data_IF_050990975558
#
_entry.id   IF_050990975558
#
_cell.length_a   1.000
_cell.length_b   1.000
_cell.length_c   1.000
_cell.angle_alpha   90.00
_cell.angle_beta   90.00
_cell.angle_gamma   90.00
#
_symmetry.space_group_name_H-M   'P 1'
#
loop_
_entity.id
_entity.type
_entity.pdbx_description
1 polymer ?
#
# COMPACT_ATOMS: atom_id res chain seq x y z
N UNK A 1 -21.99 -3.94 -50.19
CA UNK A 1 -23.29 -4.00 -50.76
C UNK A 1 -24.12 -5.61 -50.54
N UNK A 2 -25.39 -5.39 -49.57
CA UNK A 2 -25.36 -6.99 -49.44
C UNK A 2 -26.69 -6.88 -50.48
N UNK A 3 -26.70 -8.23 -51.77
CA UNK A 3 -27.50 -8.14 -52.30
C UNK A 3 -28.95 -8.27 -51.68
N UNK A 4 -29.29 -8.80 -50.87
CA UNK A 4 -30.92 -8.76 -50.21
C UNK A 4 -31.49 -6.63 -49.93
N UNK A 5 -30.52 -5.66 -50.10
CA UNK A 5 -30.81 -4.39 -50.49
C UNK A 5 -31.56 -3.98 -51.40
N UNK A 6 -30.56 -4.53 -52.60
CA UNK A 6 -31.03 -4.79 -54.12
C UNK A 6 -31.83 -5.16 -54.58
N UNK A 7 -32.44 -5.92 -54.19
CA UNK A 7 -33.96 -6.96 -54.22
C UNK A 7 -35.04 -6.22 -53.37
N UNK A 8 -34.67 -5.35 -52.41
CA UNK A 8 -35.91 -4.56 -51.48
C UNK A 8 -36.03 -3.46 -52.33
N UNK A 9 -35.25 -2.57 -52.67
CA UNK A 9 -35.28 -1.30 -53.74
C UNK A 9 -36.50 -1.65 -55.04
N UNK A 10 -35.91 -2.91 -55.86
CA UNK A 10 -37.14 -3.12 -56.60
C UNK A 10 -37.98 -3.79 -56.46
N UNK A 11 -38.89 -3.96 -55.47
CA UNK A 11 -39.78 -4.15 -55.29
C UNK A 11 -40.71 -3.07 -55.19
N UNK A 12 -40.23 -2.23 -54.33
CA UNK A 12 -40.94 -0.95 -54.23
C UNK A 12 -40.86 -0.41 -55.11
N UNK A 13 -40.49 -0.09 -56.44
CA UNK A 13 -40.64 0.72 -57.82
C UNK A 13 -41.24 -0.43 -59.18
N UNK A 14 -42.02 -1.26 -58.60
CA UNK A 14 -42.69 -1.89 -59.32
C UNK A 14 -44.12 -2.41 -58.75
N UNK A 15 -44.94 -1.46 -58.50
CA UNK A 15 -46.22 -1.78 -57.87
C UNK A 15 -47.21 -0.73 -58.31
N UNK A 16 -47.77 -0.58 -59.17
CA UNK A 16 -48.95 0.53 -59.94
C UNK A 16 -49.84 -0.34 -60.48
N UNK A 17 -51.00 -0.72 -59.48
CA UNK A 17 -52.29 -0.83 -60.00
C UNK A 17 -52.40 -2.47 -60.52
N UNK A 18 -52.81 -3.47 -59.28
CA UNK A 18 -53.67 -4.05 -59.52
C UNK A 18 -54.92 -4.36 -58.41
N UNK A 19 -55.73 -3.85 -58.44
CA UNK A 19 -56.96 -4.44 -57.51
C UNK A 19 -57.22 -5.39 -57.63
N UNK A 20 -56.88 -6.78 -57.01
CA UNK A 20 -57.67 -7.94 -56.89
C UNK A 20 -58.03 -8.32 -55.90
N UNK A 21 -59.70 -7.90 -55.89
CA UNK A 21 -60.21 -8.10 -54.94
C UNK A 21 -60.32 -9.52 -54.24
N UNK A 22 -59.60 -9.90 -52.85
CA UNK A 22 -59.80 -10.57 -51.80
C UNK A 22 -61.06 -11.09 -51.87
N UNK A 23 -61.26 -12.56 -52.68
CA UNK A 23 -62.30 -13.11 -51.75
C UNK A 23 -62.63 -14.78 -51.41
N UNK A 24 -61.38 -15.23 -51.01
CA UNK A 24 -60.89 -16.24 -50.79
C UNK A 24 -60.68 -16.48 -49.70
N UNK A 25 -60.76 -17.24 -48.71
CA UNK A 25 -61.24 -17.53 -47.20
C UNK A 25 -59.49 -17.76 -46.82
N UNK A 26 -59.24 -18.20 -47.45
CA UNK A 26 -57.84 -18.67 -47.02
C UNK A 26 -56.81 -17.45 -47.27
N UNK A 27 -56.95 -16.45 -47.59
CA UNK A 27 -56.35 -15.16 -47.84
C UNK A 27 -56.32 -14.70 -46.40
N UNK A 28 -57.72 -14.53 -46.17
CA UNK A 28 -57.92 -13.84 -44.56
C UNK A 28 -57.27 -14.83 -42.87
N UNK A 29 -56.79 -16.10 -43.12
CA UNK A 29 -56.25 -17.22 -42.41
C UNK A 29 -55.07 -16.94 -42.25
N UNK A 30 -53.90 -16.62 -43.78
CA UNK A 30 -52.89 -16.18 -43.99
C UNK A 30 -52.84 -15.17 -43.11
N UNK A 31 -52.97 -13.98 -43.84
CA UNK A 31 -53.13 -12.76 -42.57
C UNK A 31 -53.29 -12.74 -41.04
N UNK A 32 -54.16 -13.14 -40.88
CA UNK A 32 -54.65 -13.63 -39.27
C UNK A 32 -52.95 -13.83 -38.13
N UNK A 33 -52.89 -15.32 -39.16
CA UNK A 33 -51.67 -16.17 -38.75
C UNK A 33 -50.65 -15.07 -38.56
N UNK A 34 -49.91 -14.67 -39.85
CA UNK A 34 -48.94 -13.48 -39.74
C UNK A 34 -49.32 -12.42 -38.48
N UNK A 35 -50.26 -11.95 -38.91
CA UNK A 35 -50.31 -10.80 -37.57
C UNK A 35 -50.38 -11.47 -36.07
N UNK A 36 -50.75 -12.64 -35.73
CA UNK A 36 -50.82 -13.72 -34.32
C UNK A 36 -49.26 -13.85 -34.02
N UNK A 37 -48.28 -14.65 -34.88
CA UNK A 37 -47.04 -14.19 -35.11
C UNK A 37 -46.25 -13.04 -34.96
N UNK A 38 -46.82 -12.11 -34.94
CA UNK A 38 -46.22 -11.01 -34.58
C UNK A 38 -46.33 -9.91 -33.64
N UNK A 39 -47.87 -10.40 -32.53
CA UNK A 39 -48.11 -9.93 -31.59
C UNK A 39 -47.36 -10.92 -30.79
N UNK A 40 -46.99 -12.40 -31.08
CA UNK A 40 -46.41 -12.85 -29.96
C UNK A 40 -44.71 -12.47 -29.78
N UNK A 41 -44.07 -12.33 -30.65
CA UNK A 41 -43.20 -11.35 -30.61
C UNK A 41 -42.79 -10.36 -30.42
N UNK A 42 -43.87 -9.51 -30.40
CA UNK A 42 -44.19 -7.94 -29.79
C UNK A 42 -44.01 -8.21 -28.02
N UNK A 43 -44.98 -9.25 -27.48
CA UNK A 43 -45.09 -9.80 -26.50
C UNK A 43 -43.64 -10.18 -25.79
N UNK A 44 -43.14 -10.87 -26.32
CA UNK A 44 -41.79 -11.68 -26.35
C UNK A 44 -40.91 -10.73 -25.55
N UNK A 45 -40.61 -9.59 -27.03
CA UNK A 45 -39.88 -8.53 -26.64
C UNK A 45 -40.06 -7.42 -24.80
N UNK A 46 -41.89 -7.37 -24.98
CA UNK A 46 -41.50 -6.79 -24.03
C UNK A 46 -42.13 -7.49 -22.74
N UNK A 47 -42.16 -8.68 -22.91
CA UNK A 47 -41.39 -9.39 -21.65
C UNK A 47 -40.29 -9.13 -21.36
N UNK A 48 -39.14 -9.68 -22.15
CA UNK A 48 -37.76 -9.15 -22.20
C UNK A 48 -37.36 -7.87 -21.38
N UNK A 49 -38.00 -7.22 -21.78
CA UNK A 49 -37.77 -5.55 -21.11
C UNK A 49 -38.16 -5.76 -20.22
N UNK A 50 -39.27 -6.04 -19.33
CA UNK A 50 -39.69 -5.75 -18.55
C UNK A 50 -39.22 -6.68 -17.80
N UNK A 51 -38.92 -8.00 -17.66
CA UNK A 51 -37.77 -9.02 -16.85
C UNK A 51 -36.27 -8.27 -16.66
N UNK A 52 -35.42 -7.03 -17.71
CA UNK A 52 -34.71 -6.61 -17.74
C UNK A 52 -34.48 -5.32 -16.81
N UNK A 53 -35.94 -4.67 -16.93
CA UNK A 53 -36.40 -3.64 -15.72
C UNK A 53 -36.08 -3.86 -14.60
N UNK A 54 -37.11 -5.21 -14.17
CA UNK A 54 -37.14 -5.78 -13.13
C UNK A 54 -35.73 -5.78 -12.47
N UNK A 55 -34.90 -6.38 -13.38
CA UNK A 55 -33.77 -6.53 -12.76
C UNK A 55 -32.46 -5.61 -12.41
N UNK A 56 -33.13 -4.51 -13.03
CA UNK A 56 -31.93 -3.38 -12.74
C UNK A 56 -32.75 -2.76 -11.81
N UNK A 57 -34.13 -2.69 -11.72
CA UNK A 57 -34.78 -2.33 -10.32
C UNK A 57 -34.37 -2.95 -9.17
N UNK A 58 -34.02 -4.24 -8.63
CA UNK A 58 -33.78 -5.01 -7.76
C UNK A 58 -32.08 -4.54 -7.90
N UNK A 59 -31.29 -4.32 -8.47
CA UNK A 59 -30.00 -4.06 -8.27
C UNK A 59 -30.05 -2.91 -7.70
N UNK A 60 -30.72 -1.74 -8.05
CA UNK A 60 -30.69 -0.49 -7.63
C UNK A 60 -31.20 -0.38 -5.74
N UNK A 61 -32.15 -1.11 -5.76
CA UNK A 61 -32.43 -1.45 -4.34
C UNK A 61 -30.87 -1.90 -3.00
N UNK A 62 -30.36 -2.94 -4.26
CA UNK A 62 -29.66 -3.45 -3.37
C UNK A 62 -28.17 -2.22 -3.16
N UNK A 63 -28.38 -1.23 -4.26
CA UNK A 63 -26.72 -0.24 -4.59
C UNK A 63 -27.30 0.51 -3.24
N UNK A 64 -28.55 0.92 -2.68
CA UNK A 64 -29.37 1.83 -1.79
C UNK A 64 -29.19 1.44 -0.42
N UNK A 65 -29.26 -0.35 -0.09
CA UNK A 65 -29.14 -0.83 0.97
C UNK A 65 -27.68 -0.95 1.32
N UNK A 66 -26.51 -0.95 0.32
CA UNK A 66 -25.08 -0.72 0.55
C UNK A 66 -24.63 0.50 1.01
N UNK A 67 -25.33 1.63 0.47
CA UNK A 67 -24.70 3.12 0.77
C UNK A 67 -25.34 3.35 1.95
N UNK A 68 -26.47 3.04 2.70
CA UNK A 68 -27.03 2.93 3.82
C UNK A 68 -25.82 2.48 4.93
N UNK A 69 -24.93 0.94 4.60
CA UNK A 69 -24.64 -0.04 5.30
C UNK A 69 -23.16 0.61 5.18
N UNK A 70 -22.60 1.24 3.73
CA UNK A 70 -21.62 2.32 3.84
C UNK A 70 -21.50 3.89 4.82
N UNK A 71 -22.44 4.47 4.61
CA UNK A 71 -23.12 5.62 5.83
C UNK A 71 -22.77 4.84 7.24
N UNK A 72 -23.54 4.06 7.61
CA UNK A 72 -23.80 3.42 8.84
C UNK A 72 -21.93 2.77 9.28
N UNK A 73 -21.32 2.64 8.50
CA UNK A 73 -19.41 1.92 8.72
C UNK A 73 -19.04 3.28 9.00
N UNK A 74 -19.61 4.46 8.11
CA UNK A 74 -18.34 5.37 8.20
C UNK A 74 -19.32 6.40 9.46
N UNK A 75 -20.48 6.33 9.96
CA UNK A 75 -20.69 6.73 11.01
C UNK A 75 -19.97 6.20 12.45
N UNK A 76 -19.82 4.57 12.50
CA UNK A 76 -19.16 3.97 13.23
C UNK A 76 -17.94 4.46 13.51
N UNK A 77 -17.05 4.48 12.11
CA UNK A 77 -15.87 4.57 12.11
C UNK A 77 -15.33 6.20 12.55
N UNK A 78 -16.62 7.08 12.32
CA UNK A 78 -15.85 8.73 13.14
C UNK A 78 -16.35 8.60 14.33
N UNK A 79 -17.09 7.74 15.13
CA UNK A 79 -17.86 7.46 16.26
C UNK A 79 -16.54 6.68 16.86
N UNK A 80 -16.00 5.75 16.60
CA UNK A 80 -14.71 5.24 16.92
C UNK A 80 -13.62 6.08 17.31
N UNK A 81 -13.16 6.54 15.70
CA UNK A 81 -12.37 7.65 15.79
C UNK A 81 -12.58 9.14 17.17
N UNK A 82 -13.65 9.46 17.56
CA UNK A 82 -13.70 10.56 18.13
C UNK A 82 -13.88 9.66 19.26
N UNK A 83 -14.10 8.62 20.00
CA UNK A 83 -14.14 8.30 21.06
C UNK A 83 -12.39 7.52 20.91
N UNK A 84 -11.63 7.37 20.52
CA UNK A 84 -10.13 7.28 20.12
C UNK A 84 -9.35 9.02 20.15
N UNK A 85 -10.41 9.64 20.31
CA UNK A 85 -9.38 11.02 19.34
C UNK A 85 -10.12 11.73 21.09
N UNK A 86 -11.29 11.06 22.45
CA UNK A 86 -11.56 11.49 23.29
C UNK A 86 -11.19 10.66 24.24
N UNK A 87 -10.36 9.60 24.06
CA UNK A 87 -9.45 8.95 25.13
C UNK A 87 -7.89 9.25 24.82
N UNK A 88 -7.74 9.66 23.68
CA UNK A 88 -6.52 10.25 23.53
C UNK A 88 -5.91 12.06 23.96
N UNK A 89 -7.15 12.67 24.11
CA UNK A 89 -7.21 14.14 24.71
C UNK A 89 -7.67 14.08 26.47
N UNK A 90 -8.14 13.01 26.31
CA UNK A 90 -8.43 12.89 28.45
C UNK A 90 -7.29 12.03 28.53
N UNK A 91 -6.46 11.61 27.72
CA UNK A 91 -5.33 10.95 28.24
C UNK A 91 -4.19 11.79 27.53
N UNK A 92 -4.21 13.05 27.00
CA UNK A 92 -2.96 13.98 26.62
C UNK A 92 -3.89 15.32 26.98
N UNK A 93 -3.17 15.93 28.11
CA UNK A 93 -3.04 17.61 28.18
C UNK A 93 -1.91 17.38 27.07
N UNK A 94 -2.50 18.68 25.94
CA UNK A 94 -1.82 18.67 24.89
C UNK A 94 -0.61 19.46 25.55
N UNK A 95 1.52 18.78 25.27
CA UNK A 95 2.41 19.17 24.97
C UNK A 95 2.24 19.32 23.47
N UNK A 96 2.81 20.62 22.51
CA UNK A 96 2.52 20.54 21.26
C UNK A 96 3.83 20.02 20.47
N UNK A 97 3.47 19.31 19.34
CA UNK A 97 4.23 18.20 18.84
C UNK A 97 5.59 19.05 18.78
N UNK A 98 6.44 20.85 18.53
CA UNK A 98 7.71 21.03 18.87
C UNK A 98 8.07 20.44 20.26
N UNK A 99 7.35 20.52 21.38
CA UNK A 99 7.90 19.96 22.59
C UNK A 99 8.01 18.12 22.40
N UNK A 100 6.86 17.54 22.23
CA UNK A 100 7.44 16.09 21.78
C UNK A 100 9.02 15.81 20.70
N UNK A 101 9.12 16.74 20.06
CA UNK A 101 10.37 16.39 19.54
C UNK A 101 11.42 17.07 20.07
N UNK A 102 11.35 17.78 21.36
CA UNK A 102 12.22 18.21 22.05
C UNK A 102 12.50 17.36 23.06
N UNK A 103 11.57 16.92 23.81
CA UNK A 103 11.03 15.94 24.25
C UNK A 103 11.99 14.79 24.21
N UNK A 104 11.68 13.83 22.92
CA UNK A 104 12.26 12.81 22.39
C UNK A 104 13.92 13.11 22.10
N UNK A 105 14.17 14.13 22.14
CA UNK A 105 15.59 14.53 22.44
C UNK A 105 16.33 14.72 23.65
N UNK A 106 15.76 15.28 24.15
CA UNK A 106 16.19 15.54 25.60
C UNK A 106 15.77 14.22 26.81
N UNK A 107 15.20 13.18 26.72
CA UNK A 107 15.23 12.03 27.18
C UNK A 107 16.64 11.28 26.51
N UNK A 108 16.77 11.49 25.39
CA UNK A 108 17.83 10.61 24.94
C UNK A 108 19.12 11.34 25.37
N UNK A 109 19.32 12.66 25.25
CA UNK A 109 20.44 13.06 26.03
C UNK A 109 20.34 12.56 27.98
N UNK A 110 19.56 12.60 28.24
CA UNK A 110 19.56 12.38 29.63
C UNK A 110 19.66 10.92 29.75
N UNK A 111 19.21 9.96 29.30
CA UNK A 111 20.07 8.48 28.69
C UNK A 111 21.05 8.76 28.85
N UNK A 112 21.72 9.26 28.09
CA UNK A 112 23.32 8.97 27.22
C UNK A 112 24.03 9.97 28.43
N UNK A 113 23.21 10.93 29.42
CA UNK A 113 24.25 11.95 30.29
C UNK A 113 24.35 10.87 31.93
N UNK A 114 23.15 9.94 32.17
CA UNK A 114 23.17 8.96 33.13
C UNK A 114 23.92 7.81 32.67
N UNK A 115 24.24 7.11 31.46
CA UNK A 115 25.45 6.39 31.07
C UNK A 115 26.66 7.10 31.51
N UNK A 116 27.17 7.92 30.91
CA UNK A 116 28.38 8.81 31.08
C UNK A 116 29.07 8.85 32.46
N UNK A 117 27.67 9.41 33.23
CA UNK A 117 27.92 9.47 34.71
C UNK A 117 28.23 8.55 35.97
N UNK A 118 27.65 7.09 35.19
CA UNK A 118 27.73 6.03 35.66
C UNK A 118 29.61 5.79 36.44
N UNK A 119 30.20 5.35 37.60
CA UNK A 119 31.35 4.88 37.45
C UNK A 119 31.46 3.62 36.89
N UNK A 120 32.24 3.30 36.58
CA UNK A 120 32.84 1.62 35.31
C UNK A 120 32.43 0.42 36.53
N UNK A 121 31.50 -0.59 35.82
CA UNK A 121 31.70 -1.78 36.35
C UNK A 121 32.87 -2.48 37.03
N UNK A 122 32.82 -2.72 38.41
CA UNK A 122 34.33 -3.38 38.88
C UNK A 122 34.78 -4.54 38.11
N UNK A 123 35.65 -4.35 37.61
CA UNK A 123 36.86 -5.06 36.72
C UNK A 123 36.76 -6.35 37.62
N UNK A 124 35.60 -7.24 36.57
CA UNK A 124 35.79 -8.89 37.03
C UNK A 124 36.94 -9.52 36.94
N UNK A 125 37.35 -10.84 37.42
CA UNK A 125 38.63 -11.02 38.18
C UNK A 125 38.92 -11.86 36.59
N UNK A 126 40.50 -11.98 36.14
CA UNK A 126 40.61 -12.38 34.91
C UNK A 126 40.51 -13.65 34.84
N UNK A 127 40.36 -14.29 33.85
CA UNK A 127 39.53 -15.89 33.29
C UNK A 127 40.61 -16.47 32.96
N UNK A 128 40.79 -17.90 33.38
CA UNK A 128 42.33 -18.11 33.01
C UNK A 128 43.11 -18.11 31.37
N UNK A 129 44.21 -17.78 31.11
CA UNK A 129 44.34 -17.42 29.79
C UNK A 129 44.90 -18.98 28.75
N UNK A 130 43.98 -18.79 27.57
CA UNK A 130 44.53 -19.44 26.75
C UNK A 130 45.33 -19.50 26.22
N UNK A 131 46.50 -20.24 25.21
CA UNK A 131 48.15 -20.13 24.78
C UNK A 131 47.75 -19.19 23.78
N UNK A 132 48.70 -18.69 23.48
CA UNK A 132 49.13 -17.51 22.32
C UNK A 132 49.10 -18.06 21.24
N UNK A 133 48.73 -17.39 19.88
CA UNK A 133 49.38 -18.41 18.56
C UNK A 133 50.97 -17.60 18.24
N UNK A 134 51.63 -18.44 18.00
CA UNK A 134 52.87 -17.82 17.55
C UNK A 134 52.26 -17.28 15.63
N UNK A 135 53.63 -16.40 15.67
CA UNK A 135 54.17 -15.40 14.94
C UNK A 135 53.61 -15.32 13.28
N UNK A 136 53.57 -13.97 13.07
CA UNK A 136 53.90 -13.83 11.65
C UNK A 136 54.89 -12.53 11.54
N UNK A 137 55.82 -12.41 10.01
CA UNK A 137 57.08 -11.67 10.33
C UNK A 137 56.88 -9.49 10.23
N UNK A 138 57.47 -9.42 10.23
CA UNK A 138 57.88 -7.65 10.13
C UNK A 138 57.61 -6.95 8.68
N UNK A 139 57.28 -6.34 8.82
CA UNK A 139 57.30 -5.22 7.52
C UNK A 139 58.13 -4.19 7.78
N UNK A 140 58.43 -3.09 6.80
CA UNK A 140 59.58 -2.66 6.98
C UNK A 140 59.05 -1.01 7.00
N UNK A 141 59.13 0.23 7.84
CA UNK A 141 58.52 1.17 8.21
C UNK A 141 59.15 2.54 7.08
N UNK A 142 58.15 2.79 6.43
CA UNK A 142 58.89 4.18 5.29
C UNK A 142 57.67 5.32 5.81
N UNK A 143 58.85 6.41 6.40
CA UNK A 143 57.70 7.67 6.70
C UNK A 143 58.21 8.70 5.83
N UNK A 144 58.41 10.48 5.78
CA UNK A 144 57.08 10.12 5.04
C UNK A 144 57.66 11.52 3.80
N UNK A 145 56.60 12.06 2.56
CA UNK A 145 56.99 13.13 1.83
C UNK A 145 55.99 14.03 1.81
N UNK A 146 55.67 15.33 2.28
CA UNK A 146 55.06 16.28 2.27
C UNK A 146 54.27 16.57 0.82
N UNK A 147 53.83 17.73 0.71
CA UNK A 147 52.86 17.54 -0.53
C UNK A 147 53.34 18.89 -1.30
N UNK A 148 53.10 18.75 -3.00
CA UNK A 148 53.24 19.65 -4.13
C UNK A 148 52.00 20.72 -4.76
N UNK A 149 51.55 21.79 -4.24
CA UNK A 149 51.03 22.30 -5.15
C UNK A 149 51.28 22.22 -6.36
N UNK A 150 50.41 22.03 -7.55
CA UNK A 150 50.43 23.27 -8.98
C UNK A 150 49.39 22.62 -9.46
N UNK A 151 48.34 24.17 -9.68
CA UNK A 151 48.49 24.93 -10.78
C UNK A 151 47.20 24.66 -11.80
N UNK A 152 46.38 25.34 -12.07
CA UNK A 152 45.37 24.74 -13.52
C UNK A 152 45.64 25.97 -14.28
N UNK A 153 44.97 25.17 -15.69
CA UNK A 153 44.64 24.99 -17.07
C UNK A 153 45.48 24.68 -18.37
N UNK A 154 44.78 24.77 -20.02
CA UNK A 154 43.55 24.38 -19.92
C UNK A 154 43.15 22.97 -20.77
N UNK A 155 41.80 22.59 -21.36
CA UNK A 155 41.17 21.42 -22.04
C UNK A 155 41.92 21.23 -23.70
N UNK A 156 41.27 20.55 -24.27
CA UNK A 156 40.71 20.30 -25.33
C UNK A 156 39.60 19.26 -25.21
N UNK A 157 38.94 20.18 -25.89
CA UNK A 157 37.17 19.73 -26.04
C UNK A 157 37.24 18.59 -27.07
N UNK A 158 36.47 17.68 -26.05
CA UNK A 158 36.23 15.58 -27.20
C UNK A 158 35.02 15.69 -26.99
N UNK A 159 33.92 16.15 -28.22
CA UNK A 159 32.76 15.84 -28.80
C UNK A 159 32.66 14.51 -28.39
N UNK A 160 31.96 14.13 -27.44
CA UNK A 160 31.68 12.53 -26.91
C UNK A 160 30.11 12.64 -27.64
N UNK A 161 30.28 12.07 -28.91
CA UNK A 161 28.96 11.07 -29.20
C UNK A 161 27.43 10.48 -28.42
N UNK A 162 26.95 10.95 -28.89
CA UNK A 162 25.40 10.54 -28.40
C UNK A 162 25.21 9.43 -27.54
N UNK A 163 24.94 9.59 -26.52
CA UNK A 163 24.48 7.88 -26.14
C UNK A 163 23.52 7.59 -26.80
N UNK A 164 23.43 5.69 -26.92
CA UNK A 164 21.97 5.43 -27.10
C UNK A 164 21.21 5.42 -26.24
N UNK A 165 19.58 5.51 -26.39
CA UNK A 165 18.42 5.26 -25.63
C UNK A 165 18.75 4.25 -24.67
N UNK A 166 18.22 4.18 -23.33
CA UNK A 166 18.06 3.06 -22.44
C UNK A 166 16.77 2.46 -22.92
N UNK A 167 17.50 1.30 -23.42
CA UNK A 167 16.55 0.04 -23.65
C UNK A 167 15.72 -0.57 -22.74
N UNK A 168 14.38 -0.48 -22.51
CA UNK A 168 13.58 -1.19 -21.08
C UNK A 168 14.45 -2.20 -20.82
N UNK A 169 14.80 -2.12 -19.84
CA UNK A 169 15.03 -3.57 -18.87
C UNK A 169 13.56 -4.17 -18.93
N UNK A 170 13.07 -5.52 -19.55
CA UNK A 170 12.26 -6.32 -19.07
C UNK A 170 13.08 -7.23 -17.67
N UNK A 171 12.86 -6.66 -16.80
CA UNK A 171 13.21 -7.23 -15.39
C UNK A 171 12.24 -7.13 -15.15
N UNK A 172 11.44 -8.60 -14.89
CA UNK A 172 10.36 -9.06 -14.24
C UNK A 172 11.43 -9.03 -12.62
N UNK A 173 11.74 -8.55 -12.06
CA UNK A 173 11.92 -8.07 -10.48
C UNK A 173 10.75 -9.36 -9.63
N UNK A 174 11.25 -10.14 -9.43
CA UNK A 174 10.48 -11.24 -8.48
C UNK A 174 9.97 -10.66 -7.34
N UNK A 175 8.72 -10.26 -7.00
CA UNK A 175 8.58 -9.99 -5.13
C UNK A 175 9.22 -10.03 -4.18
N UNK A 176 10.05 -8.56 -4.37
CA UNK A 176 11.21 -9.22 -2.87
C UNK A 176 10.20 -9.72 -1.43
N UNK A 177 11.17 -10.52 -0.46
CA UNK A 177 10.15 -11.24 0.37
C UNK A 177 10.18 -10.26 1.40
N UNK A 178 9.41 -9.94 1.98
CA UNK A 178 8.95 -9.24 3.00
C UNK A 178 10.68 -9.02 4.05
N UNK A 179 11.55 -10.33 4.29
CA UNK A 179 12.78 -10.39 5.03
C UNK A 179 13.74 -9.49 3.97
N UNK A 180 13.59 -9.82 2.60
CA UNK A 180 14.50 -8.45 2.23
C UNK A 180 14.02 -7.11 1.80
N UNK A 181 12.67 -6.72 1.91
CA UNK A 181 12.71 -5.78 2.38
C UNK A 181 12.75 -4.61 3.75
N UNK A 182 12.88 -5.65 4.75
CA UNK A 182 12.74 -5.44 6.41
C UNK A 182 14.49 -5.00 6.56
N UNK A 183 15.36 -5.57 5.66
CA UNK A 183 16.69 -6.03 5.87
C UNK A 183 17.62 -4.68 6.33
N UNK A 184 17.17 -3.75 6.25
CA UNK A 184 18.08 -2.64 6.87
C UNK A 184 17.26 -2.54 8.13
N UNK A 185 16.32 -2.58 8.68
CA UNK A 185 15.93 -2.45 9.73
C UNK A 185 15.86 -3.31 10.63
N UNK A 186 15.88 -4.54 10.36
CA UNK A 186 16.34 -5.81 10.47
C UNK A 186 18.14 -5.71 10.83
N UNK A 187 19.05 -5.51 10.42
CA UNK A 187 20.49 -5.27 10.33
C UNK A 187 20.77 -4.10 11.52
N UNK A 188 20.20 -3.19 11.98
CA UNK A 188 20.01 -2.25 12.90
C UNK A 188 19.41 -2.87 14.21
N UNK A 189 18.08 -2.75 14.20
CA UNK A 189 17.16 -2.53 15.44
C UNK A 189 17.20 -3.97 15.76
N UNK A 190 17.08 -5.06 15.00
CA UNK A 190 17.42 -6.70 16.05
C UNK A 190 18.40 -6.91 15.88
N UNK A 191 19.71 -6.74 15.32
CA UNK A 191 21.22 -6.75 15.97
C UNK A 191 21.28 -6.07 17.21
N UNK A 192 20.45 -4.72 17.48
CA UNK A 192 21.27 -4.15 18.67
C UNK A 192 20.12 -4.68 20.21
N UNK A 193 19.28 -4.96 19.54
CA UNK A 193 18.33 -6.04 20.59
C UNK A 193 19.03 -7.61 20.59
N UNK A 194 19.50 -8.05 19.94
CA UNK A 194 19.94 -9.56 19.60
C UNK A 194 21.23 -9.47 20.49
N UNK A 195 22.24 -8.46 20.98
CA UNK A 195 22.95 -8.36 21.83
C UNK A 195 22.81 -8.30 23.29
N UNK A 196 21.69 -7.35 23.20
CA UNK A 196 21.31 -7.28 25.02
C UNK A 196 20.83 -8.73 24.99
N UNK A 197 19.91 -9.40 24.68
CA UNK A 197 19.30 -10.64 24.96
C UNK A 197 20.34 -12.26 24.54
N UNK A 198 21.27 -11.50 24.14
CA UNK A 198 22.58 -12.79 24.42
C UNK A 198 23.26 -12.72 25.61
N UNK A 199 23.17 -11.65 26.68
CA UNK A 199 23.62 -11.78 27.81
C UNK A 199 22.98 -13.07 28.45
N UNK A 200 23.72 -13.27 29.35
CA UNK A 200 23.29 -14.31 30.82
C UNK A 200 22.00 -13.96 31.30
N UNK A 201 22.09 -12.70 31.50
CA UNK A 201 21.12 -11.95 32.61
C UNK A 201 20.40 -11.11 32.14
N UNK A 202 19.60 -10.38 32.40
CA UNK A 202 18.84 -9.02 31.97
C UNK A 202 19.05 -7.81 33.15
N UNK A 203 19.62 -7.16 33.08
CA UNK A 203 19.58 -5.45 34.67
C UNK A 203 18.51 -4.55 34.05
N UNK A 204 18.68 -3.63 35.08
CA UNK A 204 17.71 -2.68 34.97
C UNK A 204 18.30 -1.76 33.65
N UNK A 205 19.42 -1.54 33.49
CA UNK A 205 20.84 -0.77 32.71
C UNK A 205 20.28 -1.32 31.59
N UNK A 206 20.03 -2.67 31.18
CA UNK A 206 19.47 -3.22 29.67
C UNK A 206 18.22 -3.00 29.84
N UNK A 207 17.17 -2.77 30.68
CA UNK A 207 15.93 -2.49 29.83
C UNK A 207 15.73 -1.11 29.84
N UNK A 208 16.86 -0.09 30.45
CA UNK A 208 17.32 1.38 29.86
C UNK A 208 17.86 1.57 28.50
N UNK A 209 18.44 0.13 28.25
CA UNK A 209 18.88 0.13 26.95
C UNK A 209 17.71 -0.03 25.79
N UNK A 210 17.30 -0.85 25.35
CA UNK A 210 16.34 -1.73 25.06
C UNK A 210 15.12 -0.20 24.88
N UNK A 211 14.83 0.39 25.70
CA UNK A 211 13.96 1.79 25.62
C UNK A 211 14.63 2.37 24.35
N UNK A 212 15.64 3.11 24.56
CA UNK A 212 16.44 4.07 23.62
C UNK A 212 16.57 3.43 22.24
N UNK A 213 16.88 1.80 22.24
CA UNK A 213 16.70 0.98 20.91
C UNK A 213 15.51 1.22 20.32
N UNK A 214 14.36 1.21 21.16
CA UNK A 214 12.80 1.41 20.87
C UNK A 214 12.63 2.51 20.14
N UNK A 215 12.96 3.61 20.91
CA UNK A 215 12.71 4.89 20.54
C UNK A 215 13.18 5.36 18.81
N UNK A 216 15.00 4.77 19.04
CA UNK A 216 15.57 5.02 17.33
C UNK A 216 15.39 4.48 16.80
N UNK A 217 14.33 3.53 16.67
CA UNK A 217 13.36 2.78 15.46
C UNK A 217 12.04 3.34 15.27
N UNK A 218 12.07 3.95 15.51
CA UNK A 218 10.46 5.08 15.12
C UNK A 218 9.64 4.30 16.24
N UNK A 219 10.24 3.62 17.30
CA UNK A 219 8.62 3.11 17.93
C UNK A 219 8.02 4.27 18.53
N UNK A 220 7.04 5.06 18.64
CA UNK A 220 6.70 6.03 19.29
C UNK A 220 6.22 6.25 20.83
N UNK A 221 7.06 7.48 21.37
CA UNK A 221 7.01 7.42 22.95
C UNK A 221 6.08 6.12 23.79
N UNK A 222 4.60 6.18 23.65
CA UNK A 222 3.96 5.65 24.46
C UNK A 222 3.39 4.33 24.14
N UNK A 223 3.85 3.75 22.75
CA UNK A 223 3.97 2.33 22.41
C UNK A 223 5.59 1.63 23.52
N UNK A 224 6.39 2.08 22.72
CA UNK A 224 7.94 1.92 23.63
C UNK A 224 7.29 1.63 25.11
N UNK A 225 7.05 2.66 25.90
CA UNK A 225 6.78 2.66 27.57
C UNK A 225 5.97 1.40 27.73
N UNK A 226 4.88 1.28 27.06
CA UNK A 226 4.02 0.51 27.12
C UNK A 226 4.95 -1.20 26.93
N UNK A 227 5.60 -1.56 25.92
CA UNK A 227 6.42 -2.37 25.98
C UNK A 227 7.64 -2.51 27.00
N UNK A 228 8.03 -1.34 27.64
CA UNK A 228 8.81 -1.77 28.55
C UNK A 228 8.24 -1.69 29.96
N UNK A 229 7.39 -1.58 30.37
CA UNK A 229 6.25 -1.77 31.38
C UNK A 229 6.30 -3.01 31.66
N UNK A 230 5.72 -3.75 30.38
CA UNK A 230 5.16 -4.86 30.24
C UNK A 230 6.73 -5.87 30.70
N UNK A 231 7.74 -5.59 29.76
CA UNK A 231 9.54 -6.21 30.35
C UNK A 231 9.96 -6.39 31.59
N UNK A 232 9.53 -4.94 32.18
CA UNK A 232 9.75 -4.81 33.94
C UNK A 232 9.49 -5.27 34.84
N UNK A 233 7.86 -5.36 34.38
CA UNK A 233 7.11 -6.34 35.45
C UNK A 233 7.21 -8.09 35.52
N UNK A 234 8.02 -8.46 34.34
CA UNK A 234 8.38 -9.52 34.25
C UNK A 234 9.54 -10.12 34.73
N UNK A 235 10.77 -8.99 34.28
CA UNK A 235 12.23 -8.96 35.26
C UNK A 235 12.05 -8.49 36.90
N UNK A 236 10.60 -7.78 37.16
CA UNK A 236 11.06 -8.09 38.78
C UNK A 236 10.50 -9.26 39.25
N UNK A 237 9.32 -10.08 38.46
CA UNK A 237 8.86 -11.21 39.36
C UNK A 237 10.56 -12.17 39.51
N UNK A 238 11.41 -12.00 39.08
CA UNK A 238 12.64 -12.67 39.34
C UNK A 238 14.16 -12.03 39.40
N UNK A 239 14.79 -12.11 40.61
CA UNK A 239 16.07 -11.08 40.49
C UNK A 239 17.17 -11.44 39.41
N UNK A 240 17.10 -12.10 38.30
CA UNK A 240 17.56 -11.87 37.65
C UNK A 240 16.38 -12.86 36.38
N UNK A 241 16.43 -11.46 35.41
CA UNK A 241 15.46 -12.55 34.06
C UNK A 241 15.95 -12.84 32.92
N UNK A 242 15.70 -14.25 32.34
CA UNK A 242 16.04 -15.34 31.10
C UNK A 242 15.78 -14.29 30.15
N UNK A 243 17.05 -13.41 29.15
CA UNK A 243 16.62 -12.87 28.23
C UNK A 243 16.21 -13.36 26.90
N UNK A 244 15.83 -15.11 26.76
CA UNK A 244 15.37 -15.70 25.81
C UNK A 244 13.90 -15.64 26.77
N UNK A 245 13.28 -15.71 27.62
CA UNK A 245 11.87 -15.39 27.84
C UNK A 245 11.44 -13.82 27.53
N UNK A 246 12.27 -13.18 27.71
CA UNK A 246 11.84 -11.47 28.07
C UNK A 246 11.73 -11.10 26.32
N UNK A 247 12.93 -11.21 25.59
CA UNK A 247 12.58 -11.62 24.00
C UNK A 247 11.31 -12.22 23.49
N UNK A 248 11.08 -12.99 23.98
CA UNK A 248 9.38 -14.14 23.83
C UNK A 248 8.58 -12.87 24.18
N UNK A 249 8.40 -12.93 25.32
CA UNK A 249 7.52 -11.54 26.06
C UNK A 249 7.26 -10.09 24.86
N UNK A 250 8.68 -9.87 24.57
CA UNK A 250 8.29 -8.59 23.59
C UNK A 250 7.84 -9.20 22.25
N UNK A 251 7.93 -10.26 21.53
CA UNK A 251 7.57 -10.58 20.37
C UNK A 251 6.02 -10.88 20.73
N UNK A 252 5.70 -11.32 21.50
CA UNK A 252 4.29 -12.02 21.65
C UNK A 252 3.68 -10.63 21.78
N UNK A 253 4.00 -9.19 22.44
CA UNK A 253 3.23 -8.01 22.88
C UNK A 253 3.26 -7.23 21.46
N UNK A 254 4.28 -7.23 20.72
CA UNK A 254 4.26 -6.53 19.79
C UNK A 254 3.42 -7.25 18.34
N UNK A 255 3.16 -8.62 18.82
CA UNK A 255 2.39 -9.32 18.02
C UNK A 255 0.95 -9.22 18.04
N UNK A 256 0.78 -8.75 19.15
CA UNK A 256 -0.28 -8.77 19.74
C UNK A 256 -0.77 -6.84 19.34
N UNK A 257 0.09 -6.37 19.44
CA UNK A 257 -0.03 -4.82 19.37
C UNK A 257 -0.58 -4.82 17.51
N UNK A 258 0.32 -5.54 16.46
CA UNK A 258 0.04 -5.55 15.35
C UNK A 258 -1.29 -6.19 14.78
N UNK A 259 -2.10 -7.20 15.77
CA UNK A 259 -3.14 -7.88 15.40
C UNK A 259 -4.33 -7.09 15.37
N UNK A 260 -4.62 -6.33 14.16
CA UNK A 260 -5.66 -5.82 13.80
C UNK A 260 -6.68 -6.77 12.93
N UNK A 261 -8.10 -6.90 13.83
CA UNK A 261 -9.16 -7.66 13.23
C UNK A 261 -9.72 -6.92 12.65
N UNK A 262 -9.33 -7.33 11.14
CA UNK A 262 -10.15 -6.60 9.86
C UNK A 262 -10.43 -7.52 8.76
N UNK A 263 -11.48 -7.89 8.06
CA UNK A 263 -11.96 -8.57 7.05
C UNK A 263 -10.72 -8.36 6.03
N UNK A 264 -10.11 -9.32 4.98
CA UNK A 264 -9.38 -8.63 3.82
C UNK A 264 -10.24 -8.30 3.03
N UNK A 265 -9.52 -7.26 1.94
CA UNK A 265 -9.98 -6.76 0.98
C UNK A 265 -10.78 -7.53 0.00
N UNK A 266 -12.24 -7.68 0.46
CA UNK A 266 -13.13 -8.07 -0.41
C UNK A 266 -13.40 -7.04 -1.92
N UNK A 267 -12.90 -7.27 -2.86
CA UNK A 267 -13.10 -6.54 -3.97
C UNK A 267 -14.43 -7.26 -4.83
N UNK A 268 -15.23 -8.33 -4.86
CA UNK A 268 -15.77 -8.99 -4.97
C UNK A 268 -17.08 -8.57 -5.03
N UNK A 269 -17.38 -7.50 -3.42
CA UNK A 269 -18.46 -7.51 -2.80
C UNK A 269 -19.71 -6.46 -4.17
N UNK A 270 -18.67 -5.86 -4.67
CA UNK A 270 -19.21 -4.67 -5.43
C UNK A 270 -18.59 -4.88 -7.08
N UNK A 271 -19.77 -4.53 -7.99
CA UNK A 271 -19.17 -4.63 -9.57
C UNK A 271 -19.58 -3.11 -10.11
N UNK A 272 -19.03 -2.13 -9.84
CA UNK A 272 -17.63 -1.61 -10.41
C UNK A 272 -17.41 -1.62 -8.54
N UNK A 273 -16.46 -2.24 -7.87
CA UNK A 273 -15.85 -1.64 -6.69
C UNK A 273 -14.89 -0.27 -6.84
N UNK A 274 -15.18 0.25 -5.93
CA UNK A 274 -14.43 1.43 -5.96
C UNK A 274 -13.47 1.68 -4.97
N UNK A 275 -12.25 2.28 -5.57
CA UNK A 275 -11.23 2.59 -4.61
C UNK A 275 -10.88 4.01 -4.31
N UNK A 276 -11.19 4.99 -3.23
CA UNK A 276 -10.34 5.62 -3.05
C UNK A 276 -8.92 6.03 -2.05
N UNK A 277 -8.15 6.40 -2.95
CA UNK A 277 -6.76 6.52 -2.78
C UNK A 277 -6.31 8.29 -2.00
N UNK A 278 -6.15 8.14 -1.00
CA UNK A 278 -5.94 9.30 -0.16
C UNK A 278 -4.51 9.48 0.39
N UNK A 279 -4.01 10.79 0.51
CA UNK A 279 -2.63 11.04 1.19
C UNK A 279 -1.69 12.38 1.10
N UNK A 280 -0.59 12.84 1.71
CA UNK A 280 0.11 13.52 1.41
C UNK A 280 0.43 13.20 0.46
N UNK A 281 1.33 14.59 -0.58
CA UNK A 281 2.31 14.39 -1.51
C UNK A 281 3.56 13.33 -1.15
N UNK A 282 3.85 12.82 -1.87
CA UNK A 282 5.03 11.75 -1.72
C UNK A 282 5.16 10.70 -0.95
N UNK A 283 3.94 10.73 -0.03
CA UNK A 283 3.94 9.09 0.30
C UNK A 283 3.87 7.95 -0.80
N UNK A 284 4.05 7.85 -1.75
CA UNK A 284 3.75 6.71 -3.16
C UNK A 284 2.55 6.30 -3.67
N UNK A 285 1.22 7.71 -3.34
CA UNK A 285 0.24 7.32 -4.07
C UNK A 285 -0.22 6.61 -5.08
N UNK A 286 0.41 7.29 -6.10
CA UNK A 286 0.45 6.83 -7.72
C UNK A 286 0.98 5.99 -7.72
N UNK A 287 2.28 5.48 -6.98
CA UNK A 287 2.73 4.54 -6.96
C UNK A 287 2.03 3.06 -6.76
N UNK A 288 1.08 3.52 -6.03
CA UNK A 288 0.52 2.27 -5.14
C UNK A 288 -0.48 1.74 -6.13
N UNK A 289 -1.16 2.80 -6.38
CA UNK A 289 -2.68 3.04 -7.50
C UNK A 289 -2.43 2.22 -8.49
N UNK A 290 -0.94 2.12 -8.89
CA UNK A 290 0.17 1.44 -10.09
C UNK A 290 0.06 0.39 -10.04
N UNK A 291 1.05 -0.22 -8.91
CA UNK A 291 1.09 -1.44 -8.38
C UNK A 291 -0.54 -2.52 -8.06
N UNK A 292 -1.09 -1.46 -7.54
CA UNK A 292 -2.61 -2.14 -7.36
C UNK A 292 -3.41 -2.68 -8.83
N UNK A 293 -3.09 -1.82 -9.58
CA UNK A 293 -3.86 -2.28 -10.93
C UNK A 293 -2.94 -3.12 -11.64
N UNK A 294 -1.67 -3.17 -11.79
CA UNK A 294 -1.29 -4.32 -12.29
C UNK A 294 -1.55 -5.82 -11.43
N UNK A 295 -1.62 -5.73 -10.00
CA UNK A 295 -1.88 -6.99 -9.24
C UNK A 295 -3.26 -7.25 -10.05
N UNK A 296 -4.38 -6.42 -9.89
CA UNK A 296 -5.80 -7.13 -10.23
C UNK A 296 -5.92 -7.62 -11.18
N UNK A 297 -5.13 -6.66 -12.59
CA UNK A 297 -5.35 -6.85 -13.78
C UNK A 297 -4.69 -8.29 -14.19
N UNK A 298 -3.25 -8.94 -13.12
CA UNK A 298 -3.24 -10.41 -13.18
C UNK A 298 -3.48 -11.17 -12.94
N UNK A 299 -4.99 -10.69 -11.70
CA UNK A 299 -6.04 -12.06 -10.92
C UNK A 299 -7.05 -11.75 -12.51
N UNK A 300 -6.92 -11.26 -13.51
CA UNK A 300 -7.57 -11.02 -14.57
C UNK A 300 -9.33 -10.07 -14.22
N UNK A 301 -9.41 -8.89 -13.69
CA UNK A 301 -9.48 -8.19 -13.29
C UNK A 301 -9.78 -7.00 -14.20
N UNK A 302 -11.13 -6.32 -14.56
CA UNK A 302 -11.60 -5.39 -15.33
C UNK A 302 -11.32 -4.22 -14.85
N UNK A 303 -10.01 -3.27 -15.02
CA UNK A 303 -9.44 -2.23 -14.07
C UNK A 303 -9.71 -1.10 -14.34
N UNK A 304 -9.63 -0.20 -13.99
CA UNK A 304 -10.09 1.43 -14.82
C UNK A 304 -9.25 2.19 -13.60
N UNK A 305 -8.53 3.41 -14.14
CA UNK A 305 -8.29 4.49 -13.28
C UNK A 305 -8.50 5.62 -13.36
N UNK A 306 -9.10 6.50 -12.35
CA UNK A 306 -9.47 7.35 -12.34
C UNK A 306 -8.69 8.71 -11.81
N UNK A 307 -8.06 9.69 -12.80
CA UNK A 307 -7.35 10.72 -12.62
C UNK A 307 -7.93 11.88 -11.35
N UNK A 308 -8.07 11.52 -10.57
CA UNK A 308 -8.73 12.93 -9.97
C UNK A 308 -7.75 13.59 -8.59
N UNK A 309 -6.76 13.39 -8.97
CA UNK A 309 -5.94 14.73 -8.70
C UNK A 309 -5.25 16.06 -9.44
N UNK A 310 -6.08 16.30 -9.91
CA UNK A 310 -6.37 17.38 -10.74
C UNK A 310 -5.78 18.93 -10.34
N UNK A 311 -5.37 18.82 -9.09
CA UNK A 311 -4.31 20.33 -8.67
C UNK A 311 -3.18 19.90 -8.85
N UNK A 312 -2.44 18.84 -9.64
CA UNK A 312 -1.08 18.67 -9.85
C UNK A 312 -0.62 18.65 -10.98
N UNK A 313 -0.60 19.88 -11.67
CA UNK A 313 -0.08 19.67 -13.03
C UNK A 313 0.63 17.70 -13.59
N UNK A 314 1.32 17.66 -13.21
CA UNK A 314 2.18 16.37 -13.94
C UNK A 314 1.46 14.92 -13.13
N UNK A 315 0.47 15.01 -12.35
CA UNK A 315 0.06 13.61 -11.48
C UNK A 315 -1.04 12.92 -12.18
N UNK A 316 -1.76 13.25 -13.24
CA UNK A 316 -2.53 12.67 -14.23
C UNK A 316 -1.22 12.26 -15.39
N UNK A 317 -0.02 13.02 -15.99
CA UNK A 317 0.84 11.97 -16.67
C UNK A 317 1.89 11.10 -16.04
N UNK A 318 1.96 11.03 -14.92
CA UNK A 318 2.13 9.69 -13.75
C UNK A 318 1.76 8.90 -13.79
N UNK A 319 -0.43 9.17 -13.73
CA UNK A 319 -0.63 7.96 -13.54
C UNK A 319 -1.03 7.26 -14.85
N UNK A 320 -1.08 8.37 -15.99
CA UNK A 320 -1.26 7.62 -17.81
C UNK A 320 -0.18 6.63 -17.54
N UNK A 321 1.10 7.20 -17.17
CA UNK A 321 2.64 6.20 -17.52
C UNK A 321 2.24 4.59 -16.82
N UNK A 322 1.85 4.92 -15.46
CA UNK A 322 1.27 3.82 -14.68
C UNK A 322 0.11 2.41 -15.18
N UNK A 323 -0.64 3.68 -16.18
CA UNK A 323 -2.18 2.99 -16.61
C UNK A 323 -1.35 1.96 -17.91
N UNK A 324 -0.58 3.28 -18.65
CA UNK A 324 0.26 2.02 -19.84
C UNK A 324 0.87 0.75 -19.51
N UNK A 325 1.84 0.86 -18.35
CA UNK A 325 2.94 0.03 -17.67
C UNK A 325 1.88 -1.16 -16.98
N UNK A 326 0.59 -0.63 -16.42
CA UNK A 326 0.04 -1.78 -16.04
C UNK A 326 -1.11 -2.27 -17.28
N UNK A 327 -1.18 -1.95 -18.40
CA UNK A 327 -2.30 -1.57 -19.25
C UNK A 327 -3.70 -1.66 -18.69
N UNK A 328 -4.50 -0.53 -18.41
CA UNK A 328 -5.40 -0.40 -17.94
C UNK A 328 -5.71 1.23 -18.36
N UNK A 329 -7.02 1.45 -18.99
CA UNK A 329 -7.18 2.53 -19.46
C UNK A 329 -7.28 3.66 -18.16
N UNK A 330 -6.80 4.78 -18.58
CA UNK A 330 -7.17 5.66 -17.87
C UNK A 330 -7.86 7.06 -17.94
N UNK A 331 -8.95 7.32 -16.65
CA UNK A 331 -9.98 8.28 -17.40
C UNK A 331 -9.49 9.64 -16.85
N UNK A 332 -9.74 10.85 -16.58
CA UNK A 332 -9.09 12.01 -16.33
C UNK A 332 -10.03 13.42 -17.28
N UNK A 333 -10.29 14.18 -16.18
CA UNK A 333 -10.56 15.69 -17.16
C UNK A 333 -9.19 16.56 -17.03
N UNK A 334 -9.59 17.71 -17.86
CA UNK A 334 -8.72 18.59 -18.25
C UNK A 334 -7.59 19.05 -17.01
N UNK A 335 -6.65 19.46 -17.10
CA UNK A 335 -5.75 20.21 -15.81
C UNK A 335 -6.73 21.37 -15.29
N UNK A 336 -7.55 21.45 -13.78
CA UNK A 336 -8.03 22.31 -13.53
C UNK A 336 -9.54 22.34 -13.67
N UNK A 337 -9.87 21.18 -14.29
CA UNK A 337 -11.31 20.84 -14.24
C UNK A 337 -11.88 20.40 -12.65
N UNK A 338 -12.69 21.36 -11.55
CA UNK A 338 -12.94 20.90 -10.40
C UNK A 338 -14.73 21.34 -11.53
#
# INVERSE_FOLDING_TARGET
MNPLLVKLAGALAAGGETTRSASSVGDWIGIGLVGLIALFFLWLIVAAVRKKLGSARSRMGEYREDEQEAARAARLWAEARRQAEEEDEAEQEPEPAEQQVDIQQELLEKARQRRQARPAPRPQPPAPAAPEPAGEPARPQAEPTAPAEREEAPAPVVEAEAAPAPQPAEAEEAPRSLEEGLSKTRAGFVSRLGRLFGKSTIDEDDLEEIEEILFTADIGVRTSQKLIDILQQEATRSERADPGKLLGILKQNIEKMLRVESPPLDVERAQPFVMLVVGVNGTGKTTTIGKLAMRYRQQGKQVVLAAADTFRAAAREQLEIWGQRAGVPVIGGQEGAD
#
